data_IF_201181137478
#
_entry.id   IF_201181137478
#
_cell.length_a   1.000
_cell.length_b   1.000
_cell.length_c   1.000
_cell.angle_alpha   90.00
_cell.angle_beta   90.00
_cell.angle_gamma   90.00
#
_symmetry.space_group_name_H-M   'P 1'
#
loop_
_entity.id
_entity.type
_entity.pdbx_description
1 polymer ?
#
# COMPACT_ATOMS: atom_id res chain seq x y z
N UNK A 1 15.08 8.99 21.00
CA UNK A 1 14.29 9.66 20.65
C UNK A 1 13.31 8.86 19.82
N UNK A 2 11.76 8.95 19.86
CA UNK A 2 10.69 8.43 18.83
C UNK A 2 10.69 9.34 17.63
N UNK A 3 10.91 8.79 16.75
CA UNK A 3 10.85 9.35 15.49
C UNK A 3 9.34 9.94 15.10
N UNK A 4 8.91 10.74 14.54
CA UNK A 4 7.49 11.42 14.49
C UNK A 4 7.14 10.89 13.11
N UNK A 5 5.61 10.47 13.25
CA UNK A 5 5.07 9.92 11.61
C UNK A 5 5.44 10.95 11.31
N UNK A 6 4.84 10.12 9.71
CA UNK A 6 4.99 11.45 8.37
C UNK A 6 3.86 12.35 8.70
N UNK A 7 2.30 11.68 9.01
CA UNK A 7 1.55 12.81 9.23
C UNK A 7 1.58 13.56 10.32
N UNK A 8 2.29 13.41 11.59
CA UNK A 8 2.76 14.56 13.07
C UNK A 8 3.78 15.34 12.24
N UNK A 9 4.71 15.15 11.48
CA UNK A 9 5.46 16.30 10.87
C UNK A 9 4.73 16.66 10.11
N UNK A 10 4.02 16.40 9.17
CA UNK A 10 3.04 17.33 7.93
C UNK A 10 2.52 18.38 8.78
N UNK A 11 1.81 17.94 9.74
CA UNK A 11 1.29 18.42 10.68
C UNK A 11 1.55 19.87 11.52
N UNK A 12 3.07 19.21 11.85
CA UNK A 12 3.92 20.55 12.72
C UNK A 12 4.19 21.43 11.48
N UNK A 13 4.17 21.02 10.01
CA UNK A 13 5.38 21.83 9.17
C UNK A 13 4.23 23.13 8.90
N UNK A 14 2.76 22.59 8.93
CA UNK A 14 1.80 23.17 8.67
C UNK A 14 1.76 24.31 9.32
N UNK A 15 1.75 24.15 10.79
CA UNK A 15 1.33 24.79 11.95
C UNK A 15 2.62 26.06 11.96
N UNK A 16 3.99 25.52 11.66
CA UNK A 16 4.75 26.63 11.69
C UNK A 16 4.93 27.57 10.63
N UNK A 17 4.69 26.75 9.55
CA UNK A 17 4.02 27.69 8.34
C UNK A 17 3.27 28.84 8.88
N UNK A 18 2.06 28.63 9.00
CA UNK A 18 1.20 29.16 9.37
C UNK A 18 1.72 30.49 10.73
N UNK A 19 2.19 30.13 11.52
CA UNK A 19 2.44 30.80 12.32
C UNK A 19 3.78 31.58 12.10
N UNK A 20 4.62 31.83 11.08
CA UNK A 20 5.32 32.48 10.23
C UNK A 20 4.80 33.44 9.44
N UNK A 21 3.96 33.06 8.52
CA UNK A 21 3.10 33.86 8.06
C UNK A 21 2.07 35.26 8.55
N UNK A 22 1.65 34.39 9.34
CA UNK A 22 0.47 35.34 10.75
C UNK A 22 1.57 36.55 11.43
N UNK A 23 2.78 35.98 11.59
CA UNK A 23 3.56 37.28 12.52
C UNK A 23 4.30 37.59 11.52
N UNK A 24 4.61 37.60 10.30
CA UNK A 24 5.33 38.90 9.41
C UNK A 24 6.95 39.05 9.61
N UNK A 25 7.08 38.51 10.52
CA UNK A 25 8.85 38.89 11.30
C UNK A 25 9.22 37.21 11.23
N UNK A 26 10.10 37.17 10.68
CA UNK A 26 10.84 36.11 11.13
C UNK A 26 12.04 35.56 12.05
N UNK A 27 12.18 35.30 12.33
CA UNK A 27 13.10 34.46 13.43
C UNK A 27 14.85 35.24 12.50
N UNK A 28 15.61 35.62 13.63
CA UNK A 28 17.24 35.99 13.11
C UNK A 28 18.01 34.19 11.89
N UNK A 29 17.95 34.74 11.04
CA UNK A 29 18.68 33.14 10.70
C UNK A 29 17.66 32.46 9.81
N UNK A 30 16.03 33.01 9.59
CA UNK A 30 15.31 32.37 8.96
C UNK A 30 15.24 33.40 7.82
N UNK A 31 15.47 32.23 6.50
CA UNK A 31 14.97 33.62 5.39
C UNK A 31 13.73 33.50 4.77
N UNK A 32 13.21 34.42 3.75
CA UNK A 32 11.81 33.98 3.29
C UNK A 32 12.12 32.81 2.30
N UNK A 33 13.15 32.69 1.63
CA UNK A 33 13.10 31.67 0.71
C UNK A 33 13.19 30.26 1.38
N UNK A 34 13.86 29.89 2.34
CA UNK A 34 13.80 29.04 3.28
C UNK A 34 11.62 28.64 3.94
N UNK A 35 11.67 29.95 4.14
CA UNK A 35 10.03 29.53 4.84
C UNK A 35 9.40 29.11 3.14
N UNK A 36 9.25 29.42 2.14
CA UNK A 36 8.55 29.08 1.11
C UNK A 36 9.51 28.04 0.79
N UNK A 37 10.24 27.36 0.88
CA UNK A 37 10.86 25.53 0.43
C UNK A 37 9.44 24.83 1.62
N UNK A 38 10.08 25.59 2.95
CA UNK A 38 9.06 24.70 3.71
C UNK A 38 7.16 24.83 3.33
N UNK A 39 6.94 25.52 3.13
CA UNK A 39 5.74 25.59 2.67
C UNK A 39 5.29 24.79 0.84
N UNK A 40 6.33 24.60 0.14
CA UNK A 40 6.31 23.60 -0.75
C UNK A 40 6.31 21.99 -0.11
N UNK A 41 7.39 22.04 0.00
CA UNK A 41 7.82 20.23 0.78
C UNK A 41 6.65 19.97 1.61
N UNK A 42 5.92 21.22 2.55
CA UNK A 42 4.61 20.81 3.61
C UNK A 42 3.53 19.62 2.28
N UNK A 43 3.77 21.05 0.83
CA UNK A 43 2.31 20.82 0.55
C UNK A 43 2.65 19.53 -1.04
N UNK A 44 3.77 18.93 -0.89
CA UNK A 44 4.21 17.89 -1.68
C UNK A 44 3.90 16.31 -0.57
N UNK A 45 4.61 16.68 0.67
CA UNK A 45 4.39 15.49 1.62
C UNK A 45 3.34 15.36 1.86
N UNK A 46 2.07 16.44 1.80
CA UNK A 46 0.40 16.10 1.88
C UNK A 46 0.34 15.28 1.08
N UNK A 47 0.25 15.53 -0.26
CA UNK A 47 0.10 15.10 -1.35
C UNK A 47 0.55 13.60 -1.75
N UNK A 48 1.70 13.36 -1.03
CA UNK A 48 2.66 11.90 -1.21
C UNK A 48 1.37 11.13 -0.29
N UNK A 49 1.72 11.52 1.04
CA UNK A 49 0.94 11.05 1.86
C UNK A 49 -0.63 10.76 1.82
N UNK A 50 -1.32 11.26 0.90
CA UNK A 50 -3.07 11.58 0.38
C UNK A 50 -2.60 10.13 -0.56
N UNK A 51 -2.07 10.55 -1.23
CA UNK A 51 -1.69 8.86 -2.45
C UNK A 51 -1.23 8.40 -2.17
N UNK A 52 0.22 8.09 -0.87
CA UNK A 52 0.20 6.64 -0.24
C UNK A 52 -0.91 6.06 0.13
N UNK A 53 -2.02 6.68 0.36
CA UNK A 53 -3.04 6.27 1.78
C UNK A 53 -3.92 5.41 0.90
N UNK A 54 -4.22 6.16 -0.38
CA UNK A 54 -4.87 5.56 -1.21
C UNK A 54 -4.65 4.44 -1.88
N UNK A 55 -3.21 4.30 -2.50
CA UNK A 55 -2.78 3.00 -3.07
C UNK A 55 -2.48 1.48 -2.07
N UNK A 56 -2.50 2.07 -0.28
CA UNK A 56 -2.59 0.95 0.39
C UNK A 56 -4.26 0.64 0.54
N UNK A 57 -4.85 1.34 0.40
CA UNK A 57 -6.85 1.01 -0.06
C UNK A 57 -6.98 -0.15 -1.19
N UNK A 58 -6.01 0.46 -2.23
CA UNK A 58 -6.07 0.12 -3.36
C UNK A 58 -5.47 -1.58 -3.16
N UNK A 59 -4.56 -1.64 -3.23
CA UNK A 59 -4.07 -2.68 -3.00
C UNK A 59 -4.83 -3.47 -1.75
N UNK A 60 -5.12 -3.34 -0.50
CA UNK A 60 -5.86 -4.37 -0.05
C UNK A 60 -7.38 -4.58 -0.57
N UNK A 61 -8.10 -3.87 -1.28
CA UNK A 61 -9.03 -4.23 -2.01
C UNK A 61 -8.16 -4.89 -3.03
N UNK A 62 -7.57 -5.49 -3.61
CA UNK A 62 -6.90 -6.32 -4.37
C UNK A 62 -6.27 -7.49 -3.65
N UNK A 63 -6.00 -7.35 -2.75
CA UNK A 63 -5.94 -8.39 -1.98
C UNK A 63 -7.22 -9.28 -1.66
N UNK A 64 -8.06 -8.68 -0.78
CA UNK A 64 -9.15 -9.37 -1.00
C UNK A 64 -10.11 -10.26 -2.31
N UNK A 65 -9.78 -9.32 -3.33
CA UNK A 65 -10.12 -9.76 -4.77
C UNK A 65 -9.15 -10.92 -5.11
N UNK A 66 -7.82 -10.69 -4.85
CA UNK A 66 -7.31 -12.18 -5.09
C UNK A 66 -7.22 -13.19 -4.16
N UNK A 67 -7.71 -12.89 -3.26
CA UNK A 67 -8.02 -14.40 -2.02
C UNK A 67 -9.08 -15.26 -2.71
N UNK A 68 -10.04 -14.11 -2.60
CA UNK A 68 -11.56 -14.43 -3.05
C UNK A 68 -11.35 -15.57 -4.16
N UNK A 69 -10.83 -15.33 -5.31
CA UNK A 69 -10.90 -15.60 -6.68
C UNK A 69 -9.70 -17.05 -5.89
N UNK A 70 -8.80 -17.00 -5.66
CA UNK A 70 -7.75 -18.16 -5.26
C UNK A 70 -8.64 -18.98 -4.35
N UNK A 71 -9.45 -18.94 -3.85
CA UNK A 71 -10.56 -19.90 -3.00
C UNK A 71 -11.15 -20.31 -3.63
N UNK A 72 -11.93 -20.00 -4.60
CA UNK A 72 -12.41 -20.61 -5.97
C UNK A 72 -11.85 -21.18 -6.76
N UNK A 73 -10.47 -21.23 -7.29
CA UNK A 73 -9.85 -21.91 -7.85
C UNK A 73 -9.36 -23.00 -7.74
N UNK A 74 -9.15 -22.72 -6.18
CA UNK A 74 -9.02 -23.82 -5.51
C UNK A 74 -10.22 -25.24 -5.51
N UNK A 75 -11.28 -24.46 -5.23
CA UNK A 75 -12.39 -25.27 -4.71
C UNK A 75 -12.77 -25.76 -6.56
N UNK A 76 -12.28 -25.27 -7.71
CA UNK A 76 -12.51 -25.44 -8.66
C UNK A 76 -11.48 -26.81 -9.09
N UNK A 77 -10.27 -26.56 -8.72
CA UNK A 77 -9.32 -27.62 -9.25
C UNK A 77 -9.66 -28.68 -8.16
N UNK A 78 -9.67 -28.79 -6.80
CA UNK A 78 -9.90 -30.01 -5.64
C UNK A 78 -11.08 -30.66 -6.90
N UNK A 79 -12.14 -30.39 -6.83
CA UNK A 79 -13.64 -30.55 -7.81
C UNK A 79 -12.77 -31.87 -8.92
N UNK A 80 -12.55 -31.13 -10.03
CA UNK A 80 -11.76 -31.62 -10.82
C UNK A 80 -10.87 -32.85 -10.89
N UNK A 81 -9.84 -32.18 -9.64
CA UNK A 81 -8.53 -33.09 -9.34
C UNK A 81 -9.31 -34.26 -9.07
N UNK A 82 -10.37 -34.21 -8.43
CA UNK A 82 -10.64 -35.83 -7.81
C UNK A 82 -11.52 -36.77 -9.12
N UNK A 83 -11.88 -35.54 -10.06
CA UNK A 83 -12.49 -36.98 -11.17
C UNK A 83 -11.31 -37.18 -12.00
N UNK A 84 -10.33 -36.00 -12.52
CA UNK A 84 -9.33 -36.57 -13.18
C UNK A 84 -8.17 -37.90 -12.14
N UNK A 85 -8.45 -37.68 -10.61
CA UNK A 85 -7.97 -39.66 -10.39
C UNK A 85 -8.70 -40.13 -10.35
N UNK A 86 -9.97 -40.38 -10.79
CA UNK A 86 -10.75 -41.77 -10.49
C UNK A 86 -11.05 -42.01 -12.68
N UNK A 87 -10.74 -41.21 -12.96
CA UNK A 87 -11.19 -41.55 -14.87
C UNK A 87 -9.83 -41.58 -15.25
N UNK A 88 -8.90 -41.03 -14.50
CA UNK A 88 -7.75 -40.86 -15.80
C UNK A 88 -6.63 -42.34 -14.77
N UNK A 89 -5.87 -42.97 -15.80
CA UNK A 89 -4.50 -43.68 -15.23
C UNK A 89 -3.43 -43.05 -14.17
N UNK A 90 -3.06 -43.50 -13.76
CA UNK A 90 -1.95 -42.82 -12.24
C UNK A 90 -0.84 -42.36 -12.92
N UNK A 91 -0.43 -43.01 -14.27
CA UNK A 91 0.84 -42.66 -15.02
C UNK A 91 0.61 -41.03 -15.54
N UNK A 92 -0.19 -40.63 -15.75
CA UNK A 92 -0.97 -39.70 -16.62
C UNK A 92 -1.42 -38.40 -15.73
N UNK A 93 -0.96 -38.47 -14.36
CA UNK A 93 -1.78 -37.58 -13.74
C UNK A 93 -0.40 -36.66 -13.52
N UNK A 94 0.95 -36.60 -13.54
CA UNK A 94 1.70 -35.79 -14.21
C UNK A 94 1.28 -34.62 -15.15
N UNK A 95 0.96 -35.02 -15.86
CA UNK A 95 0.66 -34.21 -16.94
C UNK A 95 -0.63 -33.45 -16.36
N UNK A 96 -1.71 -33.15 -15.72
CA UNK A 96 -2.45 -32.87 -14.97
C UNK A 96 -1.71 -31.85 -13.51
N UNK A 97 -0.71 -31.72 -13.60
CA UNK A 97 0.07 -31.49 -12.58
C UNK A 97 -0.25 -31.60 -11.14
N UNK A 98 -0.87 -33.21 -11.24
CA UNK A 98 -1.03 -34.07 -10.18
C UNK A 98 0.24 -34.86 -9.66
N UNK A 99 0.78 -34.90 -8.50
CA UNK A 99 1.96 -35.42 -8.14
C UNK A 99 1.96 -36.25 -6.79
N UNK A 100 0.69 -36.59 -6.52
CA UNK A 100 0.36 -37.42 -5.57
C UNK A 100 0.22 -38.76 -5.59
N UNK A 101 0.62 -39.14 -4.62
CA UNK A 101 0.72 -41.04 -4.71
C UNK A 101 -0.74 -41.41 -3.99
N UNK A 102 -1.09 -42.45 -5.00
CA UNK A 102 -2.47 -43.37 -4.57
C UNK A 102 -2.73 -43.36 -2.71
#
# INVERSE_FOLDING_TARGET
MSRKSFAETIVDAQLMAKALQENGNFPTGVEPNTVRELERLHEEATRFNIEQEKLKAQLKEKTAQLEATVKNLEDKYFFIKKYVKLGVPQELWKQYGIEDKK
#
